data_IF_519095346476
#
_entry.id   IF_519095346476
#
_cell.length_a   1.000
_cell.length_b   1.000
_cell.length_c   1.000
_cell.angle_alpha   90.00
_cell.angle_beta   90.00
_cell.angle_gamma   90.00
#
_symmetry.space_group_name_H-M   'P 1'
#
loop_
_entity.id
_entity.type
_entity.pdbx_description
1 polymer ?
#
# COMPACT_ATOMS: atom_id res chain seq x y z
N UNK A 1 -9.35 4.47 6.39
CA UNK A 1 -10.03 2.96 6.11
C UNK A 1 -9.47 2.75 4.96
N UNK A 2 -8.48 1.40 4.31
CA UNK A 2 -8.50 1.06 3.40
C UNK A 2 -9.45 0.22 3.03
N UNK A 3 -10.24 -0.04 1.42
CA UNK A 3 -11.02 -1.02 1.72
C UNK A 3 -10.24 -2.08 -0.21
N UNK A 4 -10.14 -2.42 0.16
CA UNK A 4 -9.81 -3.63 -1.04
C UNK A 4 -11.04 -4.28 -1.97
N UNK A 5 -11.07 -3.74 -3.05
CA UNK A 5 -12.71 -4.54 -3.90
C UNK A 5 -11.98 -5.42 -4.25
N UNK A 6 -13.47 -6.49 -4.32
CA UNK A 6 -13.32 -7.97 -4.53
C UNK A 6 -14.36 -7.79 -6.27
N UNK A 7 -13.51 -7.02 -7.46
CA UNK A 7 -14.20 -7.61 -8.81
C UNK A 7 -15.68 -7.06 -8.81
N UNK A 8 -16.06 -7.78 -9.42
CA UNK A 8 -17.37 -7.62 -9.91
C UNK A 8 -18.45 -8.14 -8.73
N UNK A 9 -18.39 -8.47 -7.76
CA UNK A 9 -18.96 -8.72 -6.30
C UNK A 9 -19.34 -7.53 -6.07
N UNK A 10 -18.81 -6.44 -5.69
CA UNK A 10 -19.04 -5.05 -5.09
C UNK A 10 -18.10 -5.57 -3.66
N UNK A 11 -18.05 -6.28 -3.28
CA UNK A 11 -17.57 -6.72 -1.70
C UNK A 11 -16.39 -5.71 -1.28
N UNK A 12 -15.71 -5.22 -0.42
CA UNK A 12 -15.17 -4.66 -0.41
C UNK A 12 -14.93 -5.20 1.36
N UNK A 13 -13.51 -4.97 1.22
CA UNK A 13 -12.72 -6.01 2.70
C UNK A 13 -12.16 -4.42 3.36
N UNK A 14 -12.12 -4.43 4.61
CA UNK A 14 -11.41 -3.36 5.04
C UNK A 14 -10.08 -4.17 5.61
N UNK A 15 -8.78 -3.30 5.04
CA UNK A 15 -7.80 -3.64 4.41
C UNK A 15 -6.53 -3.16 6.00
N UNK A 16 -7.40 -1.85 6.56
CA UNK A 16 -6.55 -1.31 7.96
C UNK A 16 -6.91 0.14 7.66
N UNK A 17 -6.37 0.59 8.61
CA UNK A 17 -6.31 2.28 8.54
C UNK A 17 -4.82 2.81 8.40
N UNK A 18 -4.49 3.64 7.26
CA UNK A 18 -4.19 4.77 7.18
C UNK A 18 -2.73 5.39 8.08
N UNK A 19 -1.76 4.77 8.34
CA UNK A 19 -1.04 5.64 9.86
C UNK A 19 -0.32 6.68 9.02
N UNK A 20 -0.95 8.02 10.76
CA UNK A 20 -0.31 9.30 10.51
C UNK A 20 1.05 9.59 10.99
N UNK A 21 1.92 10.52 10.56
CA UNK A 21 3.29 10.11 11.10
C UNK A 21 4.31 11.08 10.16
N UNK A 22 5.54 11.18 10.67
CA UNK A 22 6.20 12.32 9.90
C UNK A 22 7.14 10.66 8.96
N UNK A 23 6.71 11.33 7.53
CA UNK A 23 7.18 10.34 6.56
C UNK A 23 8.15 10.39 5.98
N UNK A 24 9.42 12.24 5.98
CA UNK A 24 10.45 12.53 6.12
C UNK A 24 11.39 11.65 6.42
N UNK A 25 12.26 11.03 5.79
CA UNK A 25 13.51 10.48 6.79
C UNK A 25 14.26 11.46 6.63
N UNK A 26 14.57 12.60 6.38
CA UNK A 26 15.44 13.44 6.86
C UNK A 26 15.58 14.46 8.21
N UNK A 27 13.83 13.73 8.93
CA UNK A 27 13.41 14.53 9.95
C UNK A 27 13.88 13.31 11.08
N UNK A 28 13.74 14.33 12.21
CA UNK A 28 14.54 13.28 13.44
C UNK A 28 13.38 12.59 13.97
N UNK A 29 12.62 12.85 13.73
CA UNK A 29 11.12 12.17 14.21
C UNK A 29 10.22 11.09 13.01
N UNK A 30 11.50 10.50 12.25
CA UNK A 30 10.76 10.33 10.95
C UNK A 30 10.33 8.53 11.37
N UNK A 31 8.94 8.25 11.12
CA UNK A 31 8.44 7.12 11.37
C UNK A 31 8.11 6.32 9.89
N UNK A 32 9.21 5.57 10.02
CA UNK A 32 9.13 4.38 8.43
C UNK A 32 7.71 3.71 8.52
N UNK A 33 7.04 3.89 9.36
CA UNK A 33 5.29 3.39 9.35
C UNK A 33 4.46 3.83 9.07
N UNK A 34 4.84 5.57 9.02
CA UNK A 34 3.73 6.34 8.31
C UNK A 34 3.21 6.45 7.18
N UNK A 35 2.40 6.08 6.98
CA UNK A 35 1.64 6.14 5.74
C UNK A 35 0.96 7.71 5.03
N UNK A 36 0.46 8.55 5.87
CA UNK A 36 0.62 9.86 5.41
C UNK A 36 0.79 11.39 6.26
N UNK A 37 1.11 11.94 5.88
CA UNK A 37 1.69 13.13 6.91
C UNK A 37 1.30 14.54 5.99
N UNK A 38 0.53 15.53 7.32
CA UNK A 38 0.01 16.68 6.59
C UNK A 38 0.59 17.81 7.13
N UNK A 39 1.16 18.70 6.08
CA UNK A 39 1.42 20.04 6.70
C UNK A 39 0.29 21.20 6.60
N UNK A 40 -0.40 21.64 6.63
CA UNK A 40 -0.92 22.86 6.78
C UNK A 40 -1.24 22.84 5.35
N UNK A 41 -0.93 23.13 3.61
CA UNK A 41 -1.48 22.78 2.69
C UNK A 41 -1.09 21.84 1.96
N UNK A 42 -0.50 21.05 2.53
CA UNK A 42 0.25 20.09 1.30
C UNK A 42 -0.35 18.29 2.33
N UNK A 43 -0.61 17.51 1.68
CA UNK A 43 -0.83 15.93 2.18
C UNK A 43 0.19 15.60 1.70
N UNK A 44 1.02 14.45 2.08
CA UNK A 44 1.89 13.47 1.35
C UNK A 44 1.66 11.84 2.31
N UNK A 45 1.00 10.91 1.06
CA UNK A 45 0.28 10.10 1.09
C UNK A 45 1.55 9.31 0.69
N UNK A 46 2.03 8.05 1.38
CA UNK A 46 3.22 7.20 0.97
C UNK A 46 2.08 5.41 1.17
N UNK A 47 2.07 5.29 -0.20
CA UNK A 47 1.40 3.68 0.17
C UNK A 47 2.40 2.73 -0.34
N UNK A 48 2.32 1.38 0.20
CA UNK A 48 3.25 0.61 -0.51
C UNK A 48 2.20 -0.16 -1.09
N UNK A 49 3.41 -1.09 -2.42
CA UNK A 49 2.82 -1.23 -3.14
C UNK A 49 2.43 -2.83 -3.18
N UNK A 50 2.35 -3.44 -2.26
CA UNK A 50 1.82 -4.25 -1.61
C UNK A 50 -0.05 -4.03 -1.47
N UNK A 51 -0.49 -3.04 -0.24
CA UNK A 51 -1.08 -2.23 -1.05
C UNK A 51 -2.63 -1.95 -2.04
N UNK A 52 -1.37 -2.00 -2.73
CA UNK A 52 -2.30 -1.43 -4.60
C UNK A 52 -2.13 -2.67 -5.35
N UNK A 53 -1.92 -4.22 -4.44
CA UNK A 53 -2.14 -4.96 -5.48
C UNK A 53 -0.44 -5.26 -6.31
N UNK A 54 0.17 -4.21 -6.52
CA UNK A 54 1.82 -4.44 -7.11
C UNK A 54 2.44 -5.44 -6.65
N UNK A 55 2.99 -6.35 -7.52
CA UNK A 55 3.70 -7.33 -7.41
C UNK A 55 5.49 -7.43 -7.64
N UNK A 56 5.45 -6.27 -8.89
CA UNK A 56 6.30 -5.54 -9.59
C UNK A 56 6.37 -4.72 -10.11
N UNK A 57 6.89 -3.58 -9.37
CA UNK A 57 6.84 -1.85 -9.97
C UNK A 57 7.99 -2.02 -10.91
N UNK A 58 8.84 -2.71 -10.95
CA UNK A 58 9.68 -2.45 -11.87
C UNK A 58 9.36 -3.00 -13.17
N UNK A 59 8.40 -3.85 -13.04
CA UNK A 59 7.85 -4.51 -14.72
C UNK A 59 6.21 -3.87 -14.77
N UNK A 60 5.53 -3.10 -13.68
CA UNK A 60 4.44 -2.41 -13.63
C UNK A 60 3.53 -3.84 -13.38
N UNK A 61 3.75 -4.82 -12.78
CA UNK A 61 2.95 -5.84 -12.79
C UNK A 61 1.99 -6.03 -11.51
N UNK A 62 1.25 -6.46 -11.48
CA UNK A 62 0.25 -6.13 -10.41
C UNK A 62 -0.76 -8.00 -10.45
N UNK A 63 -1.15 -7.96 -9.19
CA UNK A 63 -2.10 -9.31 -9.22
C UNK A 63 -3.50 -9.38 -9.48
N UNK A 64 -3.53 -10.07 -11.05
CA UNK A 64 -5.02 -10.53 -11.58
C UNK A 64 -5.87 -10.30 -10.15
N UNK A 65 -7.50 -10.44 -10.93
CA UNK A 65 -8.23 -11.00 -10.53
C UNK A 65 -8.53 -12.12 -10.01
N UNK A 66 -8.20 -12.92 -9.04
CA UNK A 66 -8.11 -14.48 -8.53
C UNK A 66 -9.55 -14.71 -8.42
N UNK A 67 -10.71 -14.03 -7.99
CA UNK A 67 -12.26 -14.82 -8.26
C UNK A 67 -12.70 -14.70 -9.34
N UNK A 68 -11.98 -14.08 -10.36
CA UNK A 68 -12.82 -14.84 -11.70
C UNK A 68 -11.78 -15.61 -12.12
N UNK A 69 -10.54 -15.54 -11.77
CA UNK A 69 -9.80 -17.11 -12.53
C UNK A 69 -9.16 -17.88 -11.68
N UNK A 70 -10.08 -17.91 -9.87
CA UNK A 70 -9.37 -18.89 -9.01
C UNK A 70 -8.21 -19.37 -8.93
N UNK A 71 -7.48 -18.37 -9.61
CA UNK A 71 -5.74 -18.58 -9.41
C UNK A 71 -4.86 -17.26 -9.78
N UNK A 72 -3.88 -17.34 -8.87
CA UNK A 72 -2.67 -16.17 -9.02
C UNK A 72 -2.41 -16.30 -10.05
N UNK A 73 -2.87 -15.48 -10.60
CA UNK A 73 -2.38 -14.57 -12.07
C UNK A 73 -1.55 -13.05 -12.05
N UNK A 74 -0.94 -12.73 -13.11
CA UNK A 74 -0.62 -11.11 -13.07
C UNK A 74 -0.75 -10.48 -14.24
N UNK A 75 -1.14 -9.19 -14.25
CA UNK A 75 -1.96 -8.42 -15.18
C UNK A 75 -0.93 -7.22 -15.46
N UNK A 76 -0.37 -6.60 -16.33
CA UNK A 76 0.84 -5.37 -16.59
C UNK A 76 -0.67 -4.09 -16.71
N UNK A 77 0.16 -3.31 -16.30
CA UNK A 77 -0.72 -1.89 -16.08
C UNK A 77 0.03 -0.69 -16.34
N UNK A 78 -0.18 -0.07 -17.02
CA UNK A 78 0.85 1.68 -17.68
C UNK A 78 0.12 3.02 -16.62
N UNK A 79 -0.67 2.88 -16.01
CA UNK A 79 -1.16 3.97 -15.60
C UNK A 79 -1.85 3.80 -13.94
N UNK A 80 -1.75 4.67 -13.51
CA UNK A 80 -2.19 4.78 -11.52
C UNK A 80 -3.47 5.81 -11.72
N UNK A 81 -4.35 5.71 -11.38
CA UNK A 81 -5.79 6.98 -11.49
C UNK A 81 -5.27 7.03 -9.60
N UNK A 82 -5.50 8.37 -10.05
CA UNK A 82 -5.22 9.15 -8.11
C UNK A 82 -6.13 10.05 -8.29
N UNK A 83 -6.95 10.14 -7.62
CA UNK A 83 -8.15 11.20 -6.95
C UNK A 83 -7.93 11.54 -6.01
N UNK A 84 -8.51 13.01 -5.09
CA UNK A 84 -8.83 13.42 -4.23
C UNK A 84 -9.84 14.68 -4.28
N UNK A 85 -10.86 14.07 -3.26
CA UNK A 85 -12.24 14.82 -2.80
C UNK A 85 -12.39 15.20 -1.36
N UNK A 86 -13.51 15.32 -1.17
CA UNK A 86 -14.43 15.10 0.33
C UNK A 86 -15.59 14.79 0.55
N UNK A 87 -16.21 14.17 1.49
CA UNK A 87 -17.27 13.42 1.85
C UNK A 87 -18.71 14.12 0.60
N UNK A 88 -18.91 13.62 -0.26
CA UNK A 88 -19.86 13.90 -0.93
C UNK A 88 -19.63 14.66 -2.22
N UNK A 89 -18.17 14.52 -2.48
CA UNK A 89 -17.81 15.12 -3.92
C UNK A 89 -17.58 14.27 -4.76
N UNK A 90 -18.12 14.38 -6.38
CA UNK A 90 -17.83 13.31 -7.31
C UNK A 90 -16.34 13.62 -7.15
N UNK A 91 -15.17 12.35 -7.01
CA UNK A 91 -13.50 12.84 -6.99
C UNK A 91 -13.36 12.30 -8.42
N UNK A 92 -12.85 13.44 -8.77
CA UNK A 92 -12.15 13.27 -10.74
C UNK A 92 -10.64 12.85 -10.44
N UNK A 93 -10.64 11.74 -10.85
CA UNK A 93 -9.42 10.23 -11.18
C UNK A 93 -8.73 10.62 -12.40
N UNK A 94 -7.38 11.14 -12.10
CA UNK A 94 -6.51 11.61 -12.94
C UNK A 94 -5.35 10.62 -13.46
N UNK A 95 -5.27 10.37 -14.62
CA UNK A 95 -4.43 9.23 -14.59
C UNK A 95 -3.45 9.45 -14.70
N UNK A 96 -2.18 8.58 -13.97
CA UNK A 96 -0.44 9.36 -13.94
C UNK A 96 -0.10 8.04 -14.78
N UNK A 97 0.38 8.22 -16.02
CA UNK A 97 1.15 7.16 -16.79
C UNK A 97 2.30 6.16 -15.67
N UNK A 98 2.38 5.25 -15.81
CA UNK A 98 3.69 4.21 -15.21
C UNK A 98 4.36 3.34 -16.24
N UNK A 99 5.88 3.77 -16.11
CA UNK A 99 6.29 3.34 -16.80
C UNK A 99 7.42 1.95 -16.67
N UNK A 100 6.92 1.60 -15.26
CA UNK A 100 7.93 0.78 -14.39
C UNK A 100 9.32 1.70 -13.52
N UNK A 101 9.86 0.96 -12.73
CA UNK A 101 11.03 1.64 -12.04
C UNK A 101 12.66 1.03 -12.38
N UNK A 102 13.24 1.68 -13.02
CA UNK A 102 14.42 1.17 -13.06
C UNK A 102 15.02 0.26 -11.82
N UNK A 103 15.22 1.00 -10.81
CA UNK A 103 15.26 0.54 -9.82
C UNK A 103 14.12 0.61 -8.87
N UNK A 104 14.27 -0.44 -7.93
CA UNK A 104 13.06 -0.16 -6.98
C UNK A 104 13.60 -0.35 -5.84
N UNK A 105 13.44 0.87 -5.35
CA UNK A 105 13.68 1.12 -3.86
C UNK A 105 12.97 0.04 -2.69
N UNK A 106 13.20 -0.52 -2.15
CA UNK A 106 12.12 -0.74 -0.62
C UNK A 106 13.20 -0.45 0.14
N UNK A 107 12.55 -0.03 1.29
CA UNK A 107 12.89 -0.48 2.91
C UNK A 107 12.01 -1.39 4.05
N UNK A 108 12.36 -2.31 4.44
CA UNK A 108 11.90 -3.08 4.61
C UNK A 108 10.67 -2.62 5.90
N UNK A 109 10.17 -2.94 6.00
CA UNK A 109 8.58 -2.38 6.83
C UNK A 109 8.38 -3.48 7.69
N UNK A 110 9.09 -3.69 9.08
CA UNK A 110 8.04 -4.94 9.86
C UNK A 110 6.38 -4.55 10.07
N UNK A 111 6.20 -5.35 10.09
CA UNK A 111 4.56 -6.04 10.47
C UNK A 111 4.23 -5.85 11.84
N UNK A 112 3.20 -5.01 12.06
CA UNK A 112 2.87 -5.01 13.25
C UNK A 112 2.98 -6.38 14.29
N UNK A 113 2.96 -7.11 13.33
CA UNK A 113 2.74 -8.65 14.27
C UNK A 113 3.96 -9.48 14.91
N UNK A 114 4.80 -8.71 13.65
CA UNK A 114 6.94 -8.94 13.61
C UNK A 114 7.01 -9.29 15.68
N UNK A 115 6.59 -7.87 16.67
CA UNK A 115 7.04 -8.29 17.75
C UNK A 115 6.46 -9.13 18.27
N UNK A 116 5.01 -9.89 18.60
CA UNK A 116 4.41 -11.10 18.83
C UNK A 116 5.07 -12.26 18.18
N UNK A 117 5.46 -12.03 16.54
CA UNK A 117 5.45 -13.62 16.00
C UNK A 117 7.60 -13.39 16.63
N UNK A 118 8.47 -12.77 16.87
CA UNK A 118 9.41 -12.46 17.49
C UNK A 118 9.80 -13.13 18.89
N UNK A 119 8.70 -12.47 19.79
CA UNK A 119 8.85 -13.27 21.03
C UNK A 119 8.39 -14.55 20.96
N UNK A 120 7.15 -14.97 19.90
CA UNK A 120 6.53 -16.39 19.79
C UNK A 120 7.67 -17.39 19.98
N UNK A 121 8.33 -16.81 18.55
CA UNK A 121 9.75 -17.85 18.32
C UNK A 121 10.46 -17.69 19.48
N UNK A 122 11.22 -17.15 20.04
CA UNK A 122 12.51 -16.43 21.19
C UNK A 122 12.12 -17.58 22.38
N UNK A 123 10.71 -17.55 22.49
CA UNK A 123 10.50 -18.83 23.83
C UNK A 123 10.50 -19.86 23.26
N UNK A 124 10.21 -20.60 22.24
CA UNK A 124 10.35 -21.98 21.49
C UNK A 124 11.85 -22.24 21.85
N UNK A 125 12.85 -21.11 21.54
CA UNK A 125 14.00 -21.71 21.89
C UNK A 125 14.56 -21.55 23.18
N UNK A 126 14.20 -20.67 24.06
CA UNK A 126 14.74 -20.50 25.31
C UNK A 126 14.63 -22.27 26.10
N UNK A 127 15.98 -22.74 25.90
CA UNK A 127 15.73 -23.96 26.51
C UNK A 127 17.28 -23.64 27.64
#
# INVERSE_FOLDING_TARGET
IFYAVNGDTGKSIEAGLLRFGINNPNLSDYDSTADFYCTGKKIEVRIPWALLNVVNPAESMALGDFFKNSRITFTGFDEVKIGAGSTGETINMKPIGFDGLDTVFYRARLKASYDDVSLAFSSLFKK
#
